data_IF_705328430911
#
_entry.id   IF_705328430911
#
_cell.length_a   1.000
_cell.length_b   1.000
_cell.length_c   1.000
_cell.angle_alpha   90.00
_cell.angle_beta   90.00
_cell.angle_gamma   90.00
#
_symmetry.space_group_name_H-M   'P 1'
#
loop_
_entity.id
_entity.type
_entity.pdbx_description
1 polymer ?
#
# COMPACT_ATOMS: atom_id res chain seq x y z
N UNK A 1 55.17 -16.05 79.06
CA UNK A 1 54.85 -14.32 79.00
C UNK A 1 53.54 -14.34 78.11
N UNK A 2 52.75 -13.95 78.44
CA UNK A 2 51.45 -13.74 77.99
C UNK A 2 51.24 -13.42 77.01
N UNK A 3 50.07 -13.37 76.22
CA UNK A 3 49.43 -12.83 76.03
C UNK A 3 48.00 -13.27 75.33
N UNK A 4 46.80 -13.23 76.02
CA UNK A 4 45.02 -13.70 76.00
C UNK A 4 45.23 -12.70 74.88
N UNK A 5 44.24 -13.17 73.31
CA UNK A 5 43.24 -11.97 73.54
C UNK A 5 42.00 -12.80 72.60
N UNK A 6 41.13 -12.54 73.30
CA UNK A 6 39.73 -12.69 72.85
C UNK A 6 38.86 -11.56 72.10
N UNK A 7 38.10 -10.78 71.61
CA UNK A 7 37.21 -11.37 70.78
C UNK A 7 36.87 -10.73 69.48
N UNK A 8 36.06 -10.75 69.03
CA UNK A 8 34.53 -10.42 68.11
C UNK A 8 34.14 -11.32 67.52
N UNK A 9 32.57 -11.27 67.73
CA UNK A 9 31.41 -11.32 67.16
C UNK A 9 30.83 -9.83 66.52
N UNK A 10 30.80 -9.90 64.76
CA UNK A 10 29.94 -9.32 64.33
C UNK A 10 29.09 -9.76 63.28
N UNK A 11 27.60 -9.83 63.96
CA UNK A 11 26.18 -9.41 62.75
C UNK A 11 26.53 -9.33 61.41
N UNK A 12 25.91 -10.17 61.15
CA UNK A 12 25.04 -10.20 59.17
C UNK A 12 24.34 -8.80 59.28
N UNK A 13 24.66 -8.25 58.14
CA UNK A 13 23.50 -7.19 57.54
C UNK A 13 23.37 -7.50 56.16
N UNK A 14 22.05 -8.13 55.97
CA UNK A 14 22.13 -8.93 54.71
C UNK A 14 21.37 -7.43 54.11
N UNK A 15 22.02 -6.81 53.06
CA UNK A 15 21.71 -5.58 52.05
C UNK A 15 20.74 -6.19 51.16
N UNK A 16 19.49 -6.18 51.27
CA UNK A 16 18.35 -6.37 49.94
C UNK A 16 18.18 -5.07 49.29
N UNK A 17 18.87 -5.02 47.99
CA UNK A 17 18.92 -3.96 47.34
C UNK A 17 17.84 -3.95 46.43
N UNK A 18 16.86 -3.73 46.87
CA UNK A 18 15.15 -3.50 46.09
C UNK A 18 15.78 -2.91 44.65
N UNK A 19 15.20 -3.71 43.49
CA UNK A 19 15.31 -2.94 42.03
C UNK A 19 14.35 -1.97 41.65
N UNK A 20 15.10 -1.31 40.84
CA UNK A 20 14.50 0.04 39.82
C UNK A 20 14.79 -0.55 38.78
N UNK A 21 13.85 -1.12 38.08
CA UNK A 21 13.21 -1.45 36.91
C UNK A 21 13.29 -0.49 35.45
N UNK A 22 14.00 0.18 35.30
CA UNK A 22 13.65 0.76 34.56
C UNK A 22 13.24 0.42 33.36
N UNK A 23 11.77 -0.03 32.56
CA UNK A 23 11.22 -0.67 31.61
C UNK A 23 10.99 0.61 30.91
N UNK A 24 11.92 1.19 29.68
CA UNK A 24 11.94 1.78 28.72
C UNK A 24 10.49 1.17 27.81
N UNK A 25 9.05 1.22 27.79
CA UNK A 25 8.20 1.32 26.93
C UNK A 25 8.68 1.69 25.73
N UNK A 26 9.70 1.48 24.94
CA UNK A 26 9.67 1.83 23.19
C UNK A 26 8.50 1.60 23.20
N UNK A 27 7.91 3.07 22.71
CA UNK A 27 6.35 2.78 22.01
C UNK A 27 6.78 2.94 20.95
N UNK A 28 6.63 1.24 19.98
CA UNK A 28 7.07 1.12 18.56
C UNK A 28 6.06 1.94 18.10
N UNK A 29 6.83 2.85 17.86
CA UNK A 29 6.21 4.07 16.51
C UNK A 29 6.41 2.67 15.31
N UNK A 30 5.04 2.49 14.86
CA UNK A 30 4.94 1.42 13.41
C UNK A 30 5.83 2.54 12.31
N UNK A 31 6.89 1.91 12.36
CA UNK A 31 7.22 2.25 11.40
C UNK A 31 6.23 2.39 9.90
N UNK A 32 6.28 3.45 8.93
CA UNK A 32 5.83 3.26 7.88
C UNK A 32 6.09 1.96 7.19
N UNK A 33 5.23 0.83 6.53
CA UNK A 33 6.11 -0.21 6.29
C UNK A 33 6.00 0.10 4.52
N UNK A 34 5.10 1.40 4.01
CA UNK A 34 5.12 1.50 2.37
C UNK A 34 5.94 2.98 2.63
N UNK A 35 6.18 3.43 1.32
CA UNK A 35 6.40 4.75 1.09
C UNK A 35 6.31 5.26 -0.16
N UNK A 36 5.39 7.05 0.33
CA UNK A 36 5.34 8.09 -0.37
C UNK A 36 6.30 8.38 -1.59
N UNK A 37 7.58 7.68 -1.52
CA UNK A 37 8.52 8.26 -2.13
C UNK A 37 8.74 7.51 -3.24
N UNK A 38 7.28 7.40 -3.82
CA UNK A 38 7.50 7.28 -5.39
C UNK A 38 6.86 7.41 -5.84
N UNK A 39 5.52 8.20 -5.67
CA UNK A 39 4.39 9.29 -6.21
C UNK A 39 5.03 9.60 -6.97
N UNK A 40 4.32 9.61 -8.68
CA UNK A 40 3.21 9.63 -8.37
C UNK A 40 2.52 8.33 -8.11
N UNK A 41 3.89 6.97 -8.15
CA UNK A 41 3.19 5.89 -8.47
C UNK A 41 3.11 5.32 -6.62
N UNK A 42 2.22 4.05 -6.82
CA UNK A 42 2.35 3.19 -5.42
C UNK A 42 3.92 2.97 -4.90
N UNK A 43 4.07 2.51 -3.54
CA UNK A 43 4.98 1.58 -3.50
C UNK A 43 5.50 0.16 -4.11
N UNK A 44 6.06 0.10 -5.29
CA UNK A 44 6.15 -1.05 -5.24
C UNK A 44 6.48 -2.68 -4.68
N UNK A 45 6.53 -2.81 -3.62
CA UNK A 45 6.60 -3.15 -2.52
C UNK A 45 5.17 -4.02 -1.83
N UNK A 46 4.49 -2.53 -1.48
CA UNK A 46 3.28 -2.81 -0.82
C UNK A 46 2.19 -2.80 -1.75
N UNK A 47 2.15 -2.47 -2.68
CA UNK A 47 0.95 -1.94 -4.36
C UNK A 47 1.92 -2.39 -5.42
N UNK A 48 2.57 -3.80 -5.66
CA UNK A 48 2.78 -4.33 -7.04
C UNK A 48 2.15 -4.68 -7.83
N UNK A 49 0.71 -4.35 -7.98
CA UNK A 49 -0.50 -4.36 -9.08
C UNK A 49 -0.83 -5.75 -9.44
N UNK A 50 -1.51 -6.58 -8.43
CA UNK A 50 -1.97 -7.75 -8.16
C UNK A 50 -2.99 -7.89 -9.55
N UNK A 51 -2.98 -8.69 -10.16
CA UNK A 51 -4.63 -9.15 -11.25
C UNK A 51 -5.51 -9.87 -10.73
N UNK A 52 -6.88 -9.94 -11.24
CA UNK A 52 -7.83 -10.61 -11.70
C UNK A 52 -7.38 -11.95 -12.61
N UNK A 53 -7.62 -13.08 -11.86
CA UNK A 53 -7.40 -14.17 -12.53
C UNK A 53 -8.49 -14.71 -13.85
N UNK A 54 -9.62 -13.60 -13.69
CA UNK A 54 -10.85 -14.06 -14.51
C UNK A 54 -10.48 -12.83 -15.31
N UNK A 55 -9.72 -12.09 -15.55
CA UNK A 55 -9.65 -11.38 -16.81
C UNK A 55 -8.57 -11.81 -17.40
N UNK A 56 -8.62 -12.19 -18.73
CA UNK A 56 -7.18 -12.50 -19.72
C UNK A 56 -7.61 -12.14 -21.11
N UNK A 57 -6.85 -11.85 -22.03
CA UNK A 57 -6.39 -11.76 -23.16
C UNK A 57 -7.91 -12.52 -23.79
N UNK A 58 -8.40 -13.71 -23.60
CA UNK A 58 -9.32 -14.86 -23.97
C UNK A 58 -10.87 -14.20 -23.47
N UNK A 59 -11.07 -12.98 -22.40
CA UNK A 59 -11.94 -12.73 -21.17
C UNK A 59 -12.36 -11.88 -21.59
N UNK A 60 -11.49 -10.95 -22.11
CA UNK A 60 -11.91 -9.19 -22.16
C UNK A 60 -13.62 -8.62 -22.90
N UNK A 61 -13.99 -9.84 -23.88
CA UNK A 61 -15.18 -9.59 -24.31
C UNK A 61 -16.72 -10.00 -23.56
N UNK A 62 -16.20 -10.62 -22.11
CA UNK A 62 -17.14 -10.84 -20.94
C UNK A 62 -16.75 -10.19 -20.24
N UNK A 63 -15.85 -9.26 -19.80
CA UNK A 63 -15.29 -8.62 -18.96
C UNK A 63 -14.91 -7.19 -19.26
N UNK A 64 -14.09 -7.38 -18.79
CA UNK A 64 -13.51 -5.32 -19.37
C UNK A 64 -14.46 -4.88 -20.05
N UNK A 65 -14.60 -5.30 -21.21
CA UNK A 65 -15.29 -4.72 -22.43
C UNK A 65 -16.71 -4.63 -22.64
N UNK A 66 -17.27 -5.39 -21.22
CA UNK A 66 -18.82 -5.44 -21.30
C UNK A 66 -19.07 -4.39 -20.22
N UNK A 67 -20.47 -3.36 -21.01
CA UNK A 67 -20.29 -2.26 -20.16
C UNK A 67 -21.50 -2.30 -19.31
N UNK A 68 -20.75 -1.94 -17.99
CA UNK A 68 -20.96 -2.28 -16.50
C UNK A 68 -20.51 -3.16 -15.60
N UNK A 69 -19.36 -3.84 -16.33
CA UNK A 69 -18.53 -5.12 -15.49
C UNK A 69 -17.96 -4.68 -14.65
N UNK A 70 -17.48 -3.79 -14.10
CA UNK A 70 -16.28 -3.49 -13.04
C UNK A 70 -17.30 -2.64 -12.24
N UNK A 71 -18.80 -2.31 -12.19
CA UNK A 71 -19.60 -2.72 -11.36
C UNK A 71 -19.95 -3.72 -10.56
N UNK A 72 -19.65 -5.08 -11.21
CA UNK A 72 -19.79 -6.20 -10.60
C UNK A 72 -18.68 -6.93 -9.64
N UNK A 73 -17.38 -6.18 -9.94
CA UNK A 73 -16.67 -6.96 -8.99
C UNK A 73 -16.41 -5.77 -7.81
N UNK A 74 -16.51 -4.63 -8.34
CA UNK A 74 -15.95 -3.70 -7.10
C UNK A 74 -15.55 -4.13 -5.54
N UNK A 75 -15.27 -4.08 -4.72
CA UNK A 75 -15.47 -4.04 -3.09
C UNK A 75 -16.54 -2.63 -3.01
N UNK A 76 -17.21 -3.48 -2.14
CA UNK A 76 -18.33 -1.92 -1.23
C UNK A 76 -17.26 -1.13 -0.61
N UNK A 77 -17.81 0.34 -0.37
CA UNK A 77 -17.20 1.67 0.02
C UNK A 77 -16.60 1.46 1.35
N UNK A 78 -17.47 0.19 2.00
CA UNK A 78 -16.85 0.30 3.36
C UNK A 78 -15.85 -0.66 3.67
N UNK A 79 -15.15 -1.74 3.02
CA UNK A 79 -13.88 -1.95 2.40
C UNK A 79 -13.21 -1.21 2.20
N UNK A 80 -13.21 -0.92 1.41
CA UNK A 80 -12.26 0.32 0.55
C UNK A 80 -11.80 1.52 1.50
N UNK A 81 -13.22 1.98 2.18
CA UNK A 81 -12.60 3.41 3.33
C UNK A 81 -12.26 2.65 4.71
N UNK A 82 -12.34 1.32 5.34
CA UNK A 82 -11.46 0.76 6.02
C UNK A 82 -10.44 0.79 5.92
N UNK A 83 -9.58 0.18 4.51
CA UNK A 83 -8.00 0.06 3.98
C UNK A 83 -7.65 1.08 3.89
N UNK A 84 -8.12 2.34 3.29
CA UNK A 84 -7.61 3.57 3.01
C UNK A 84 -6.99 4.08 4.62
N UNK A 85 -7.71 4.18 5.18
CA UNK A 85 -7.45 4.58 6.67
C UNK A 85 -6.24 3.52 7.42
N UNK A 86 -6.08 2.10 6.98
CA UNK A 86 -4.86 1.67 7.31
C UNK A 86 -3.88 2.24 6.57
N UNK A 87 -3.95 1.67 5.25
CA UNK A 87 -2.86 2.60 4.25
C UNK A 87 -2.36 3.89 4.30
N UNK A 88 -3.09 4.71 4.66
CA UNK A 88 -2.65 6.33 4.78
C UNK A 88 -1.68 6.47 5.90
N UNK A 89 -1.51 5.59 7.19
CA UNK A 89 -0.71 5.39 8.05
C UNK A 89 0.29 4.41 7.88
N UNK A 90 0.10 3.61 7.05
CA UNK A 90 1.03 2.28 6.65
C UNK A 90 2.35 3.20 5.34
N UNK A 91 1.90 3.96 4.45
CA UNK A 91 2.68 4.98 3.65
C UNK A 91 3.47 5.88 4.23
N UNK A 92 2.82 6.60 5.29
CA UNK A 92 3.37 7.34 6.16
C UNK A 92 2.95 8.79 5.47
N UNK A 93 2.13 9.30 5.34
CA UNK A 93 1.25 10.27 4.97
C UNK A 93 1.20 10.84 6.06
N UNK A 94 1.81 12.75 5.72
CA UNK A 94 1.43 13.47 6.96
C UNK A 94 -0.04 13.79 7.48
N UNK A 95 -0.44 14.23 5.77
CA UNK A 95 -2.08 14.18 6.04
C UNK A 95 -2.60 12.76 6.20
N UNK A 96 -3.58 12.97 6.91
CA UNK A 96 -4.47 11.65 7.51
C UNK A 96 -5.79 12.25 6.85
N UNK A 97 -6.15 13.07 5.97
CA UNK A 97 -7.68 13.68 5.42
C UNK A 97 -8.28 12.60 4.57
N UNK A 98 -8.78 11.78 4.78
CA UNK A 98 -9.66 11.06 4.24
C UNK A 98 -10.00 11.11 2.35
N UNK A 99 -10.41 13.09 2.23
CA UNK A 99 -10.92 13.31 0.91
C UNK A 99 -10.01 13.84 0.17
N UNK A 100 -8.56 14.03 0.45
CA UNK A 100 -7.24 14.10 -0.09
C UNK A 100 -6.52 12.80 -0.66
N UNK A 101 -7.20 11.26 -0.44
CA UNK A 101 -7.10 10.67 -1.66
C UNK A 101 -8.03 9.57 -2.01
N UNK A 102 -8.02 9.46 -3.01
CA UNK A 102 -8.83 7.98 -3.50
C UNK A 102 -8.15 6.85 -2.99
N UNK A 103 -8.86 5.83 -2.65
CA UNK A 103 -8.78 4.17 -2.22
C UNK A 103 -8.67 3.17 -3.67
N UNK A 104 -7.69 3.39 -4.40
CA UNK A 104 -7.53 3.21 -5.75
C UNK A 104 -6.97 1.64 -6.20
N UNK A 105 -7.28 1.48 -7.22
CA UNK A 105 -5.95 0.08 -8.13
C UNK A 105 -5.10 0.61 -8.65
N UNK A 106 -4.09 0.40 -8.24
CA UNK A 106 -2.68 0.63 -9.19
C UNK A 106 -3.20 -0.28 -10.54
N UNK A 107 -3.27 -1.29 -10.89
CA UNK A 107 -4.17 -1.51 -12.22
C UNK A 107 -5.38 -1.26 -11.84
N UNK A 108 -5.92 -0.55 -12.93
CA UNK A 108 -7.57 -0.40 -12.85
C UNK A 108 -8.12 -1.53 -13.44
N UNK A 109 -9.64 -1.70 -12.58
CA UNK A 109 -10.62 -2.88 -13.04
C UNK A 109 -10.65 -2.95 -14.40
N UNK A 110 -10.57 -1.69 -14.89
CA UNK A 110 -10.45 -1.42 -16.44
C UNK A 110 -9.51 -2.14 -17.46
N UNK A 111 -8.60 -2.92 -16.54
CA UNK A 111 -7.31 -3.47 -17.01
C UNK A 111 -7.73 -5.00 -16.55
N UNK A 112 -8.48 -5.12 -15.80
CA UNK A 112 -8.12 -6.32 -15.01
C UNK A 112 -7.31 -6.55 -13.84
N UNK A 113 -7.18 -5.65 -13.08
CA UNK A 113 -7.12 -5.24 -11.61
C UNK A 113 -7.56 -6.52 -10.86
N UNK A 114 -6.87 -6.62 -9.88
CA UNK A 114 -7.53 -7.51 -8.67
C UNK A 114 -8.25 -6.66 -7.78
N UNK A 115 -9.70 -7.10 -7.13
CA UNK A 115 -10.48 -6.04 -6.63
C UNK A 115 -10.45 -5.58 -5.48
N UNK A 116 -10.19 -6.64 -4.50
CA UNK A 116 -9.61 -6.42 -3.41
C UNK A 116 -8.22 -6.61 -2.65
N UNK A 117 -7.29 -6.58 -3.58
CA UNK A 117 -5.85 -6.83 -3.41
C UNK A 117 -5.11 -5.93 -3.13
N UNK A 118 -4.84 -5.68 -1.62
CA UNK A 118 -3.73 -4.51 -1.00
C UNK A 118 -2.84 -4.78 -1.74
N UNK A 119 -2.11 -5.85 -2.27
CA UNK A 119 -1.21 -5.61 -3.53
C UNK A 119 -1.50 -4.90 -5.15
N UNK A 120 -2.54 -4.63 -4.55
CA UNK A 120 -3.17 -3.57 -5.85
C UNK A 120 -4.32 -2.43 -5.39
N UNK A 121 -4.30 -2.04 -4.14
CA UNK A 121 -5.02 -1.24 -3.76
C UNK A 121 -4.05 0.03 -2.87
N UNK A 122 -4.19 1.04 -2.80
CA UNK A 122 -3.47 1.70 -2.25
C UNK A 122 -4.19 3.03 -2.30
N UNK A 123 -3.41 4.15 -0.96
CA UNK A 123 -4.13 5.33 -0.88
C UNK A 123 -3.82 6.42 -2.06
N UNK A 124 -4.08 6.52 -3.01
CA UNK A 124 -3.65 7.66 -4.44
C UNK A 124 -4.39 9.00 -3.90
N UNK A 125 -3.18 9.39 -4.04
CA UNK A 125 -3.06 11.19 -3.93
C UNK A 125 -4.12 12.16 -4.70
N UNK A 126 -5.12 12.69 -3.94
CA UNK A 126 -5.65 13.94 -5.32
C UNK A 126 -4.90 15.32 -5.27
N UNK A 127 -3.32 15.62 -5.39
CA UNK A 127 -2.84 16.31 -5.03
C UNK A 127 -1.68 15.81 -5.67
N UNK A 128 -0.74 17.06 -5.99
CA UNK A 128 0.79 16.83 -6.46
C UNK A 128 0.58 17.63 -8.49
N UNK A 129 1.23 17.17 -8.84
CA UNK A 129 1.43 17.82 -10.28
C UNK A 129 0.85 16.51 -11.15
N UNK A 130 0.95 15.27 -10.45
CA UNK A 130 -0.27 13.91 -11.76
C UNK A 130 -0.78 13.32 -10.29
N UNK A 131 -2.25 13.70 -10.33
CA UNK A 131 -3.21 13.30 -9.49
C UNK A 131 -4.09 12.32 -9.69
N UNK A 132 -5.08 11.43 -9.16
CA UNK A 132 -5.83 10.26 -9.21
C UNK A 132 -6.39 10.55 -10.55
N UNK A 133 -7.14 11.77 -10.95
CA UNK A 133 -7.89 12.23 -11.68
C UNK A 133 -7.18 11.94 -13.48
N UNK A 134 -5.73 12.55 -12.92
CA UNK A 134 -4.94 12.30 -14.23
C UNK A 134 -4.85 10.86 -14.47
N UNK A 135 -4.74 9.66 -13.66
CA UNK A 135 -4.53 8.48 -14.06
C UNK A 135 -5.55 7.60 -14.64
N UNK A 136 -6.85 8.51 -13.96
CA UNK A 136 -8.33 8.25 -14.50
C UNK A 136 -8.23 8.96 -16.32
N UNK A 137 -7.74 9.29 -16.79
CA UNK A 137 -7.92 9.45 -18.08
C UNK A 137 -6.80 8.63 -18.55
N UNK A 138 -5.51 8.21 -17.91
CA UNK A 138 -4.76 7.07 -18.64
C UNK A 138 -5.26 5.75 -18.75
N UNK A 139 -6.01 5.65 -17.58
CA UNK A 139 -6.97 4.11 -17.99
C UNK A 139 -8.17 4.03 -18.65
N UNK A 140 -8.90 5.36 -18.54
CA UNK A 140 -10.02 4.88 -19.81
C UNK A 140 -9.14 5.04 -21.12
N UNK A 141 -8.14 5.45 -21.83
CA UNK A 141 -7.59 5.38 -22.84
C UNK A 141 -6.98 3.57 -23.03
N UNK A 142 -6.21 3.44 -22.26
CA UNK A 142 -5.89 1.97 -21.64
C UNK A 142 -6.96 1.24 -22.48
N UNK A 143 -8.20 1.07 -21.45
CA UNK A 143 -9.32 0.25 -21.58
C UNK A 143 -9.85 0.44 -23.09
N UNK A 144 -9.92 1.85 -23.34
CA UNK A 144 -10.63 1.98 -24.60
C UNK A 144 -9.40 0.97 -25.85
N UNK A 145 -8.34 1.16 -25.98
CA UNK A 145 -7.63 0.83 -26.88
C UNK A 145 -7.55 -0.89 -26.73
N UNK A 146 -7.34 -1.44 -25.53
CA UNK A 146 -7.29 -2.69 -25.07
C UNK A 146 -9.12 -3.52 -26.23
N UNK A 147 -9.64 -3.07 -25.36
CA UNK A 147 -11.79 -2.96 -26.01
C UNK A 147 -11.58 -2.72 -27.87
N UNK A 148 -10.64 -1.79 -28.28
CA UNK A 148 -10.62 -1.63 -29.84
C UNK A 148 -9.47 -2.84 -30.35
N UNK A 149 -8.80 -3.70 -29.25
CA UNK A 149 -7.71 -4.12 -30.25
C UNK A 149 -6.51 -3.47 -30.90
N UNK A 150 -6.48 -2.56 -30.49
CA UNK A 150 -5.26 -1.95 -30.52
C UNK A 150 -3.96 -1.81 -29.93
N UNK A 151 -3.98 -2.15 -28.79
CA UNK A 151 -2.90 -2.98 -27.86
C UNK A 151 -3.42 -4.42 -27.20
N UNK A 152 -2.40 -5.05 -26.78
CA UNK A 152 -2.88 -6.06 -25.86
C UNK A 152 -3.20 -5.64 -24.66
N UNK A 153 -3.98 -6.51 -23.79
CA UNK A 153 -4.41 -6.33 -22.27
C UNK A 153 -3.16 -6.77 -21.21
N UNK A 154 -2.11 -7.55 -22.33
CA UNK A 154 -0.83 -7.62 -21.07
C UNK A 154 0.34 -6.35 -21.81
N UNK A 155 0.28 -6.00 -22.96
CA UNK A 155 1.04 -5.05 -23.19
C UNK A 155 0.65 -3.50 -22.49
N UNK A 156 -0.78 -3.28 -22.44
CA UNK A 156 -1.64 -2.33 -21.24
C UNK A 156 -1.33 -2.47 -19.83
N UNK A 157 -1.33 -3.52 -19.23
CA UNK A 157 -1.16 -3.68 -17.97
C UNK A 157 0.70 -3.25 -17.40
N UNK A 158 1.44 -3.66 -18.62
CA UNK A 158 2.79 -3.87 -18.42
C UNK A 158 3.51 -2.36 -18.16
N UNK A 159 2.65 -1.74 -19.47
CA UNK A 159 2.47 -0.02 -19.25
C UNK A 159 2.45 0.76 -18.08
N UNK A 160 1.01 0.02 -17.24
CA UNK A 160 0.32 1.14 -16.22
C UNK A 160 1.34 0.56 -14.85
N UNK A 161 1.88 -0.73 -15.32
CA UNK A 161 2.57 -0.98 -13.82
C UNK A 161 4.29 -0.38 -13.85
N UNK A 162 5.05 -0.28 -15.42
CA UNK A 162 5.88 0.19 -15.27
C UNK A 162 5.53 1.70 -14.66
N UNK A 163 5.19 2.55 -15.54
CA UNK A 163 4.66 4.09 -15.10
C UNK A 163 3.25 4.20 -15.83
N UNK A 164 2.54 4.80 -14.95
CA UNK A 164 1.29 5.38 -15.54
C UNK A 164 1.13 6.16 -16.07
N UNK A 165 1.99 7.51 -15.99
CA UNK A 165 2.28 9.01 -16.43
C UNK A 165 2.83 8.85 -17.76
N UNK A 166 3.45 7.78 -18.20
CA UNK A 166 4.36 7.51 -19.79
C UNK A 166 3.46 5.88 -20.20
N UNK A 167 2.28 5.86 -19.71
CA UNK A 167 1.65 4.30 -20.40
C UNK A 167 1.81 4.78 -21.94
N UNK A 168 0.91 5.73 -21.74
CA UNK A 168 0.39 6.08 -23.75
C UNK A 168 1.46 6.14 -24.07
N UNK A 169 2.22 7.08 -24.06
CA UNK A 169 3.15 7.44 -24.71
C UNK A 169 4.14 5.80 -25.04
N UNK A 170 4.46 5.27 -24.47
CA UNK A 170 5.26 4.04 -24.53
C UNK A 170 4.36 2.45 -25.41
N UNK A 171 2.91 2.80 -25.65
CA UNK A 171 2.05 2.21 -26.52
C UNK A 171 1.99 3.08 -27.92
N UNK A 172 2.26 4.70 -27.84
CA UNK A 172 2.01 5.39 -29.28
C UNK A 172 0.83 6.00 -29.18
N UNK A 173 -0.11 5.64 -28.05
CA UNK A 173 -1.83 6.14 -27.93
C UNK A 173 -1.97 7.61 -27.22
N UNK A 174 -0.68 8.35 -27.31
CA UNK A 174 -0.36 9.66 -27.50
C UNK A 174 -0.44 11.12 -28.50
#
# INVERSE_FOLDING_TARGET
MSRIARPLVTTLSSLALAAAGLTLTTGSAHAASCSQGYLPLPDPVCTPGALNPDVTQDTIDSTICVSGWTGTVRPPSSYTTALKKQQIAEYGYSDTSLSDYEEDHFVPLELGGAPRSEENLWPEPHYGDETSSDKDTVENKLKKAVCAGDVSLSDAQNAIMTDWTTALSSLGLS
#
